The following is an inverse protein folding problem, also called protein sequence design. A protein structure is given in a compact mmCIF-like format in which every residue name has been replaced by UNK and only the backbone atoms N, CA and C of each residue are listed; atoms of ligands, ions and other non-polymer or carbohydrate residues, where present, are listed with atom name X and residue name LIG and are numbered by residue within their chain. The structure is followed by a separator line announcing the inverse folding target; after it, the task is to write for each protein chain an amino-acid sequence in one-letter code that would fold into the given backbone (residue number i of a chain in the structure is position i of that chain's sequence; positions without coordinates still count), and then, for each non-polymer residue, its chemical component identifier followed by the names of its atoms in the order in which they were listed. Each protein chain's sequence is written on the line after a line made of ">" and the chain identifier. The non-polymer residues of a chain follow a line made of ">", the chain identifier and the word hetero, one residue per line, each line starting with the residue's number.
data_IF_552367116433
#
_entry.id   IF_552367116433
#
_cell.length_a   1.000
_cell.length_b   1.000
_cell.length_c   1.000
_cell.angle_alpha   90.00
_cell.angle_beta   90.00
_cell.angle_gamma   90.00
#
_symmetry.space_group_name_H-M   'P 1'
#
loop_
_entity.id
_entity.type
_entity.pdbx_description
1 polymer ?
#
# COMPACT_ATOMS: atom_id res chain seq x y z
N UNK A 1 -11.82 -12.29 13.16
CA UNK A 1 -11.26 -10.57 13.66
C UNK A 1 -10.68 -10.63 14.92
N UNK A 2 -9.50 -11.37 15.17
CA UNK A 2 -9.10 -10.77 16.32
C UNK A 2 -8.53 -9.41 16.53
N UNK A 3 -8.58 -8.28 17.71
CA UNK A 3 -8.17 -7.31 17.48
C UNK A 3 -6.71 -7.28 18.07
N UNK A 4 -6.04 -8.08 17.82
CA UNK A 4 -4.54 -8.68 18.35
C UNK A 4 -4.04 -8.80 16.52
N UNK A 5 -4.32 -9.43 15.44
CA UNK A 5 -4.10 -9.61 14.20
C UNK A 5 -4.39 -8.31 13.56
N UNK A 6 -5.27 -7.62 14.03
CA UNK A 6 -5.65 -6.17 13.07
C UNK A 6 -4.47 -4.88 13.66
N UNK A 7 -4.09 -5.42 14.54
CA UNK A 7 -2.87 -4.12 15.31
C UNK A 7 -1.41 -4.85 14.81
N UNK A 8 -1.62 -5.71 14.54
CA UNK A 8 0.17 -6.40 14.17
C UNK A 8 0.28 -5.78 12.34
N UNK A 9 -1.06 -6.13 12.00
CA UNK A 9 -1.00 -5.91 10.55
C UNK A 9 -1.16 -4.71 10.39
N UNK A 10 -1.70 -3.83 11.24
CA UNK A 10 -1.69 -2.00 11.28
C UNK A 10 -0.05 -0.88 11.51
N UNK A 11 0.52 -2.17 12.43
CA UNK A 11 1.86 -1.42 12.79
C UNK A 11 2.69 -2.17 11.79
N UNK A 12 2.50 -3.07 11.08
CA UNK A 12 3.14 -3.46 10.00
C UNK A 12 3.01 -3.21 8.88
N UNK A 13 2.05 -2.21 8.24
CA UNK A 13 1.93 -1.30 7.45
C UNK A 13 2.44 -0.31 7.39
N UNK A 14 2.44 0.31 8.68
CA UNK A 14 2.76 1.83 9.15
C UNK A 14 4.53 1.72 9.01
N UNK A 15 5.03 0.57 9.35
CA UNK A 15 6.61 0.24 9.45
C UNK A 15 7.01 0.43 7.92
N UNK A 16 6.24 -0.36 7.48
CA UNK A 16 6.63 -0.58 6.16
C UNK A 16 6.63 0.59 4.90
N UNK A 17 5.60 1.52 4.99
CA UNK A 17 5.53 2.74 4.35
C UNK A 17 6.59 3.55 5.44
N UNK A 18 7.12 3.74 6.51
CA UNK A 18 7.96 4.61 7.46
C UNK A 18 8.98 4.03 6.76
N UNK A 19 9.73 3.00 6.39
CA UNK A 19 11.13 2.30 5.81
C UNK A 19 11.27 2.77 3.92
N UNK A 20 9.90 3.00 3.79
CA UNK A 20 10.07 3.26 2.13
C UNK A 20 10.33 4.57 2.18
N UNK A 21 9.75 5.12 3.15
CA UNK A 21 9.59 6.96 2.97
C UNK A 21 11.63 7.34 3.19
N UNK A 22 12.21 6.49 4.52
CA UNK A 22 13.68 6.58 4.91
C UNK A 22 14.44 6.04 3.93
N UNK A 23 14.03 5.26 3.15
CA UNK A 23 14.88 4.07 2.73
C UNK A 23 14.96 4.31 0.96
N UNK A 24 13.99 4.66 0.87
CA UNK A 24 13.41 4.56 -0.59
C UNK A 24 13.10 5.89 -1.36
N UNK A 25 13.17 6.66 -0.59
CA UNK A 25 11.98 8.14 -0.83
C UNK A 25 10.78 8.10 -1.51
N UNK A 26 10.09 6.75 -0.94
CA UNK A 26 8.50 6.33 -1.27
C UNK A 26 8.32 6.21 -2.78
N UNK A 27 9.63 5.28 -3.28
CA UNK A 27 9.54 4.47 -4.42
C UNK A 27 8.82 3.17 -4.55
N UNK A 28 8.72 2.35 -3.44
CA UNK A 28 7.70 1.65 -3.64
C UNK A 28 6.40 2.07 -3.39
N UNK A 29 6.11 2.89 -2.22
CA UNK A 29 5.13 3.18 -2.69
C UNK A 29 3.97 4.02 -3.34
N UNK A 30 4.82 4.51 -4.43
CA UNK A 30 4.43 4.91 -5.76
C UNK A 30 4.13 4.39 -6.21
N UNK A 31 5.31 3.15 -6.69
CA UNK A 31 5.46 1.80 -7.55
C UNK A 31 3.58 1.35 -7.27
N UNK A 32 3.43 1.22 -6.24
CA UNK A 32 1.91 0.31 -6.10
C UNK A 32 0.55 1.25 -6.17
N UNK A 33 0.78 2.65 -6.28
CA UNK A 33 0.05 3.58 -6.18
C UNK A 33 -0.26 3.72 -7.79
N UNK A 34 0.94 3.71 -8.60
CA UNK A 34 0.96 3.45 -9.92
C UNK A 34 -0.37 2.11 -10.53
N UNK A 35 0.70 0.59 -10.19
CA UNK A 35 -0.11 -0.20 -10.49
C UNK A 35 -2.06 -0.09 -9.71
N UNK A 36 -2.17 0.65 -8.79
CA UNK A 36 -3.84 0.57 -8.54
C UNK A 36 -4.05 1.50 -9.19
N UNK A 37 -3.92 2.78 -9.95
CA UNK A 37 -4.35 3.66 -11.38
C UNK A 37 -4.63 2.63 -12.03
N UNK A 38 -3.60 1.92 -13.11
CA UNK A 38 -3.88 1.02 -13.56
C UNK A 38 -4.93 0.11 -13.19
N UNK A 39 -4.92 -0.65 -12.32
CA UNK A 39 -6.17 -2.07 -12.04
C UNK A 39 -7.44 -0.33 -12.12
N UNK A 40 -7.67 0.63 -11.66
CA UNK A 40 -8.72 1.30 -11.53
C UNK A 40 -9.07 1.77 -13.06
N UNK A 41 -8.16 2.09 -13.94
CA UNK A 41 -8.34 2.02 -15.51
C UNK A 41 -8.92 1.15 -16.10
N UNK A 42 -8.51 0.01 -15.97
CA UNK A 42 -8.96 -1.70 -16.35
C UNK A 42 -10.52 -2.10 -15.92
N UNK A 43 -10.75 -1.12 -14.61
CA UNK A 43 -12.15 -1.84 -13.63
C UNK A 43 -13.13 -0.84 -14.44
N UNK A 44 -12.36 0.28 -14.64
CA UNK A 44 -13.64 1.88 -15.49
C UNK A 44 -13.81 1.08 -16.72
N UNK A 45 -13.02 0.58 -17.60
CA UNK A 45 -12.89 0.18 -19.29
C UNK A 45 -14.19 -1.24 -18.71
N UNK A 46 -14.44 -2.35 -17.79
CA UNK A 46 -15.15 -3.09 -17.56
C UNK A 46 -16.68 -2.40 -17.30
N UNK A 47 -16.92 -1.19 -16.77
CA UNK A 47 -18.01 -0.73 -16.51
C UNK A 47 -18.60 -0.21 -17.83
#
# INVERSE_FOLDING_TARGET
>A
MTNRIALALGAMIVLAIGYDMLRNDMAGSLFIARKFTDLIDWLAFWR
#
